data_IF_277658650576
#
_entry.id   IF_277658650576
#
_cell.length_a   1.000
_cell.length_b   1.000
_cell.length_c   1.000
_cell.angle_alpha   90.00
_cell.angle_beta   90.00
_cell.angle_gamma   90.00
#
_symmetry.space_group_name_H-M   'P 1'
#
loop_
_entity.id
_entity.type
_entity.pdbx_description
1 polymer ?
#
# COMPACT_ATOMS: atom_id res chain seq x y z
N UNK A 1 33.23 -37.62 -50.02
CA UNK A 1 31.91 -36.68 -49.70
C UNK A 1 32.39 -36.49 -47.95
N UNK A 2 32.01 -35.04 -47.97
CA UNK A 2 32.45 -34.28 -46.62
C UNK A 2 30.62 -34.04 -46.27
N UNK A 3 30.59 -34.98 -44.65
CA UNK A 3 29.59 -34.43 -44.11
C UNK A 3 29.84 -33.15 -43.56
N UNK A 4 29.14 -32.07 -43.74
CA UNK A 4 28.39 -30.67 -43.21
C UNK A 4 27.21 -31.20 -41.85
N UNK A 5 27.98 -30.93 -40.97
CA UNK A 5 27.27 -30.93 -39.45
C UNK A 5 26.66 -29.56 -39.47
N UNK A 6 25.34 -29.09 -39.58
CA UNK A 6 25.00 -27.96 -39.30
C UNK A 6 24.91 -28.15 -38.24
N UNK A 7 25.07 -27.35 -37.01
CA UNK A 7 24.56 -26.86 -35.63
C UNK A 7 23.72 -26.08 -35.66
N UNK A 8 22.44 -26.34 -35.59
CA UNK A 8 20.94 -25.37 -35.06
C UNK A 8 21.80 -24.86 -33.60
N UNK A 9 22.09 -23.84 -33.50
CA UNK A 9 21.63 -22.95 -32.68
C UNK A 9 20.58 -22.95 -31.70
N UNK A 10 19.81 -23.44 -31.42
CA UNK A 10 18.66 -23.04 -30.56
C UNK A 10 18.89 -22.13 -29.57
N UNK A 11 19.12 -20.67 -30.02
CA UNK A 11 18.96 -19.80 -29.29
C UNK A 11 17.46 -19.86 -27.86
N UNK A 12 17.71 -20.14 -26.91
CA UNK A 12 16.85 -20.34 -26.21
C UNK A 12 16.18 -18.78 -25.70
N UNK A 13 15.84 -17.86 -26.28
CA UNK A 13 14.81 -16.44 -25.75
C UNK A 13 14.31 -17.55 -24.14
N UNK A 14 14.88 -16.95 -23.25
CA UNK A 14 14.52 -16.84 -22.02
C UNK A 14 13.43 -15.65 -21.99
N UNK A 15 12.38 -16.01 -21.80
CA UNK A 15 11.63 -15.27 -21.53
C UNK A 15 11.36 -14.76 -20.07
N UNK A 16 12.27 -13.96 -19.45
CA UNK A 16 12.19 -13.09 -17.91
C UNK A 16 11.10 -12.41 -18.06
N UNK A 17 10.22 -12.77 -16.69
CA UNK A 17 9.02 -11.78 -16.66
C UNK A 17 9.19 -11.07 -15.38
N UNK A 18 8.59 -10.36 -14.95
CA UNK A 18 8.70 -9.37 -13.83
C UNK A 18 7.04 -9.47 -13.06
N UNK A 19 7.23 -9.32 -12.01
CA UNK A 19 5.95 -8.70 -10.93
C UNK A 19 6.18 -8.23 -9.57
N UNK A 20 6.20 -6.93 -9.31
CA UNK A 20 5.63 -6.55 -7.89
C UNK A 20 4.82 -7.67 -7.05
N UNK A 21 5.48 -8.21 -6.42
CA UNK A 21 4.45 -9.55 -5.28
C UNK A 21 4.21 -9.25 -4.09
N UNK A 22 4.39 -7.94 -3.14
CA UNK A 22 4.40 -7.42 -2.03
C UNK A 22 5.24 -6.41 -1.89
N UNK A 23 4.08 -5.50 -0.78
CA UNK A 23 4.44 -4.02 -0.80
C UNK A 23 4.26 -3.82 0.75
N UNK A 24 5.37 -3.67 1.70
CA UNK A 24 5.50 -3.27 2.90
C UNK A 24 4.97 -2.04 3.47
N UNK A 25 4.53 -1.27 3.93
CA UNK A 25 4.19 0.39 4.22
C UNK A 25 4.02 0.17 6.00
N UNK A 26 5.49 0.29 6.69
CA UNK A 26 5.48 0.15 8.26
C UNK A 26 4.41 -0.82 8.85
N UNK A 27 4.20 -2.28 8.29
CA UNK A 27 4.05 -3.19 8.81
C UNK A 27 2.46 -3.87 8.16
N UNK A 28 1.77 -2.61 7.46
CA UNK A 28 0.66 -2.52 6.20
C UNK A 28 1.12 -3.28 4.99
N UNK A 29 0.29 -4.68 4.39
CA UNK A 29 1.05 -5.77 3.81
C UNK A 29 0.19 -4.94 2.59
N UNK A 30 0.44 -4.99 0.97
CA UNK A 30 -0.09 -5.13 -0.09
C UNK A 30 0.03 -5.95 -1.03
N UNK A 31 -0.50 -7.31 -1.43
CA UNK A 31 0.01 -8.07 -1.76
C UNK A 31 -0.44 -8.02 -3.47
N UNK A 32 0.76 -8.40 -4.51
CA UNK A 32 0.34 -7.99 -5.82
C UNK A 32 -0.34 -8.62 -6.42
N UNK A 33 -1.90 -8.73 -7.55
CA UNK A 33 -1.82 -9.47 -8.10
C UNK A 33 -1.65 -10.57 -8.69
N UNK A 34 -2.37 -11.78 -9.08
CA UNK A 34 -1.80 -12.89 -10.28
C UNK A 34 -2.08 -12.26 -11.36
N UNK A 35 -0.50 -12.70 -12.11
CA UNK A 35 -0.49 -12.07 -13.39
C UNK A 35 -2.07 -12.55 -14.41
N UNK A 36 -2.27 -10.85 -14.92
CA UNK A 36 -3.41 -11.11 -16.06
C UNK A 36 -4.86 -12.02 -15.09
N UNK A 37 -5.16 -12.06 -14.40
CA UNK A 37 -6.14 -11.75 -13.27
C UNK A 37 -6.98 -10.91 -12.44
N UNK A 38 -8.06 -10.80 -12.74
CA UNK A 38 -8.38 -9.60 -11.59
C UNK A 38 -8.40 -9.60 -10.61
N UNK A 39 -8.29 -8.69 -9.89
CA UNK A 39 -7.74 -8.61 -7.79
C UNK A 39 -8.45 -7.77 -7.50
N UNK A 40 -9.78 -7.52 -7.14
CA UNK A 40 -10.50 -6.43 -7.11
C UNK A 40 -10.16 -6.13 -5.75
N UNK A 41 -9.63 -4.78 -5.09
CA UNK A 41 -10.00 -4.24 -3.93
C UNK A 41 -8.06 -4.34 -3.98
N UNK A 42 -7.22 -4.75 -4.52
CA UNK A 42 -5.82 -4.61 -4.77
C UNK A 42 -5.49 -3.42 -5.27
N UNK A 43 -4.22 -3.17 -4.01
CA UNK A 43 -3.85 -1.46 -4.59
C UNK A 43 -2.55 -1.79 -6.11
N UNK A 44 -2.14 -3.00 -6.10
CA UNK A 44 -1.41 -2.75 -7.32
C UNK A 44 -2.08 -3.09 -8.62
N UNK A 45 -2.21 -2.35 -9.44
CA UNK A 45 -2.80 -2.70 -10.98
C UNK A 45 -2.47 -4.08 -11.91
N UNK A 46 -3.36 -5.10 -12.24
CA UNK A 46 -3.05 -5.81 -12.81
C UNK A 46 -2.70 -5.90 -14.43
N UNK A 47 -1.23 -6.49 -14.60
CA UNK A 47 -0.39 -6.31 -15.90
C UNK A 47 -0.20 -7.81 -16.30
N UNK A 48 0.34 -7.93 -17.68
CA UNK A 48 1.10 -8.74 -18.09
C UNK A 48 2.32 -8.50 -17.31
N UNK A 49 2.93 -9.88 -17.57
CA UNK A 49 4.94 -9.43 -16.90
C UNK A 49 5.84 -9.87 -17.99
N UNK A 50 5.37 -9.45 -19.07
CA UNK A 50 6.23 -9.35 -20.18
C UNK A 50 6.95 -8.57 -20.28
N UNK A 51 8.39 -8.07 -20.13
CA UNK A 51 9.30 -7.37 -20.32
C UNK A 51 8.73 -6.54 -21.63
N UNK A 52 8.79 -4.98 -21.32
CA UNK A 52 8.37 -4.17 -22.67
C UNK A 52 10.02 -3.74 -23.10
N UNK A 53 9.91 -3.16 -24.16
CA UNK A 53 11.34 -3.38 -25.15
C UNK A 53 11.31 -2.28 -26.25
N UNK A 54 10.32 -1.58 -26.23
CA UNK A 54 10.14 -0.18 -26.74
C UNK A 54 9.36 0.52 -25.73
N UNK A 55 10.66 1.64 -25.31
CA UNK A 55 10.65 2.66 -24.93
C UNK A 55 9.45 4.05 -25.10
N UNK A 56 9.03 3.53 -26.51
CA UNK A 56 8.25 4.92 -26.75
C UNK A 56 6.33 3.81 -26.26
N UNK A 57 6.13 2.48 -26.17
CA UNK A 57 5.40 1.61 -26.24
C UNK A 57 4.13 2.18 -25.14
N UNK A 58 2.88 2.26 -25.53
CA UNK A 58 2.09 2.43 -24.56
C UNK A 58 2.14 1.55 -23.00
N UNK A 59 2.46 0.75 -23.42
CA UNK A 59 2.75 -0.15 -22.25
C UNK A 59 3.45 0.11 -21.13
N UNK A 60 4.52 1.29 -21.60
CA UNK A 60 5.06 1.77 -20.48
C UNK A 60 5.02 2.81 -19.63
N UNK A 61 3.44 2.88 -19.53
CA UNK A 61 2.54 3.82 -18.44
C UNK A 61 2.32 2.97 -17.37
N UNK A 62 2.03 1.54 -17.39
CA UNK A 62 1.84 0.77 -16.07
C UNK A 62 2.16 -1.03 -16.31
N UNK A 63 2.35 -0.99 -17.48
CA UNK A 63 2.70 -2.48 -17.88
C UNK A 63 1.57 -2.56 -19.04
N UNK A 64 2.43 -4.04 -19.75
CA UNK A 64 1.32 -4.65 -20.71
C UNK A 64 -0.18 -4.98 -20.11
N UNK A 65 -1.43 -4.40 -21.18
CA UNK A 65 -2.82 -4.79 -20.77
C UNK A 65 -2.91 -4.88 -19.56
N UNK A 66 -2.13 -3.26 -18.64
CA UNK A 66 -2.25 -3.17 -17.49
C UNK A 66 -4.07 -2.63 -17.51
N UNK A 67 -4.33 -2.68 -16.31
CA UNK A 67 -6.00 -2.56 -15.53
C UNK A 67 -5.82 -2.03 -14.16
N UNK A 68 -6.39 -0.89 -14.04
CA UNK A 68 -6.87 -0.68 -12.26
C UNK A 68 -7.61 -1.67 -11.70
N UNK A 69 -7.23 -2.00 -10.06
CA UNK A 69 -7.69 -2.45 -9.28
C UNK A 69 -8.25 -1.87 -8.28
N UNK A 70 -7.83 -1.85 -6.92
CA UNK A 70 -8.31 -0.79 -5.67
C UNK A 70 -7.41 -0.15 -5.32
N UNK A 71 -7.24 0.27 -4.38
CA UNK A 71 -6.07 1.54 -3.70
C UNK A 71 -6.15 1.50 -2.33
N UNK A 72 -4.79 1.25 -2.28
CA UNK A 72 -4.32 1.18 -0.68
C UNK A 72 -4.20 2.61 -0.12
N UNK A 73 -3.98 2.79 1.52
CA UNK A 73 -4.24 4.22 2.02
C UNK A 73 -2.73 4.26 2.91
N UNK A 74 -2.15 4.63 2.92
CA UNK A 74 -0.98 5.28 3.66
C UNK A 74 -0.35 6.39 3.62
N UNK A 75 0.58 6.98 4.45
CA UNK A 75 0.83 8.51 4.85
C UNK A 75 2.17 8.90 4.44
N UNK A 76 2.21 10.09 4.16
CA UNK A 76 3.09 11.23 3.57
C UNK A 76 4.33 11.04 4.84
N UNK A 77 5.44 11.02 4.14
CA UNK A 77 7.07 10.01 5.01
C UNK A 77 7.14 8.56 5.04
N UNK A 78 6.02 7.85 4.82
CA UNK A 78 6.26 6.28 5.40
C UNK A 78 7.15 6.17 4.35
N UNK A 79 7.70 4.90 5.10
CA UNK A 79 8.94 3.91 4.78
C UNK A 79 7.99 2.72 3.96
N UNK A 80 8.57 2.08 2.95
CA UNK A 80 7.99 1.77 2.27
C UNK A 80 8.38 0.27 1.30
N UNK A 81 8.62 -0.71 1.76
CA UNK A 81 9.70 -1.91 0.79
C UNK A 81 8.65 -2.72 0.34
N UNK A 82 9.54 -2.85 -1.04
CA UNK A 82 9.21 -3.10 -2.34
C UNK A 82 9.39 -4.50 -3.03
N UNK A 83 8.71 -5.63 -2.81
CA UNK A 83 9.49 -6.89 -3.39
C UNK A 83 9.43 -6.73 -4.96
N UNK A 84 9.97 -7.86 -5.30
CA UNK A 84 9.95 -8.37 -6.95
C UNK A 84 10.32 -9.41 -7.32
N UNK A 85 9.65 -10.41 -8.40
CA UNK A 85 10.03 -11.65 -8.83
C UNK A 85 9.62 -12.03 -9.87
N UNK A 86 10.12 -13.01 -10.28
CA UNK A 86 9.90 -13.40 -11.95
C UNK A 86 8.57 -13.36 -12.03
N UNK A 87 7.94 -14.15 -10.92
CA UNK A 87 6.29 -15.01 -11.71
C UNK A 87 5.87 -14.79 -10.10
N UNK A 88 4.90 -15.07 -9.23
CA UNK A 88 4.39 -15.12 -7.78
C UNK A 88 5.59 -16.95 -7.34
N UNK A 89 6.02 -16.20 -6.08
CA UNK A 89 6.84 -17.33 -5.36
C UNK A 89 8.27 -17.56 -6.03
N UNK A 90 8.79 -16.92 -7.01
CA UNK A 90 10.23 -17.33 -7.39
C UNK A 90 10.81 -16.00 -7.38
N UNK A 91 11.91 -16.08 -7.56
CA UNK A 91 13.25 -15.27 -7.57
C UNK A 91 13.31 -14.39 -8.99
N UNK A 92 13.68 -13.06 -8.69
CA UNK A 92 13.85 -12.11 -9.88
C UNK A 92 14.89 -12.60 -10.54
N UNK A 93 14.80 -12.84 -12.01
CA UNK A 93 16.06 -13.09 -13.02
C UNK A 93 16.94 -12.36 -13.54
N UNK A 94 17.70 -11.27 -12.69
CA UNK A 94 18.44 -10.42 -13.38
C UNK A 94 19.03 -9.16 -12.57
N UNK A 95 20.57 -9.18 -12.71
CA UNK A 95 21.28 -8.69 -11.98
C UNK A 95 21.55 -7.27 -12.14
N UNK A 96 21.41 -6.19 -13.41
CA UNK A 96 21.76 -5.50 -13.99
C UNK A 96 20.91 -4.50 -14.29
N UNK A 97 21.08 -3.11 -13.93
CA UNK A 97 20.38 -2.37 -14.36
C UNK A 97 19.48 -1.66 -13.00
N UNK A 98 18.93 -0.21 -13.75
CA UNK A 98 18.45 0.45 -12.20
C UNK A 98 17.25 -0.11 -11.71
N UNK A 99 16.81 0.63 -10.60
CA UNK A 99 15.23 0.19 -10.24
C UNK A 99 15.14 1.68 -9.50
N UNK A 100 13.59 1.83 -10.28
CA UNK A 100 13.06 3.61 -10.27
C UNK A 100 11.97 3.58 -9.67
N UNK A 101 11.22 4.50 -8.80
CA UNK A 101 9.92 5.07 -8.19
C UNK A 101 9.86 5.84 -8.58
N UNK A 102 8.44 6.24 -9.09
CA UNK A 102 7.54 7.61 -9.27
C UNK A 102 6.28 7.63 -8.84
N UNK A 103 5.38 8.89 -8.64
CA UNK A 103 4.54 8.84 -8.04
C UNK A 103 3.67 10.16 -9.19
N UNK A 104 2.63 9.81 -9.42
CA UNK A 104 1.89 10.90 -10.42
C UNK A 104 0.37 10.98 -9.23
N UNK A 105 -0.05 12.40 -9.58
CA UNK A 105 -1.15 12.80 -8.81
C UNK A 105 -2.50 12.66 -9.27
N UNK A 106 -3.11 11.79 -9.09
CA UNK A 106 -4.44 11.23 -9.81
C UNK A 106 -5.74 13.06 -9.48
N UNK A 107 -5.72 14.21 -10.13
CA UNK A 107 -6.29 15.22 -10.01
C UNK A 107 -7.55 15.19 -9.99
N UNK A 108 -8.43 13.69 -10.83
CA UNK A 108 -9.94 13.28 -11.14
C UNK A 108 -10.26 13.17 -9.18
N UNK A 109 -9.34 12.41 -8.61
CA UNK A 109 -9.52 11.88 -6.96
C UNK A 109 -9.79 10.29 -7.91
N UNK A 110 -9.21 9.62 -8.97
CA UNK A 110 -9.86 8.42 -9.47
C UNK A 110 -8.71 7.74 -9.95
N UNK A 111 -7.77 7.17 -9.41
CA UNK A 111 -6.60 6.45 -10.52
C UNK A 111 -6.86 5.94 -11.43
N UNK A 112 -8.12 5.06 -11.17
CA UNK A 112 -8.51 3.89 -12.65
C UNK A 112 -8.90 5.01 -13.61
N UNK A 113 -8.87 5.75 -13.82
CA UNK A 113 -8.95 6.38 -15.73
C UNK A 113 -7.16 7.06 -15.68
N UNK A 114 -6.61 7.35 -14.64
CA UNK A 114 -5.75 7.49 -15.26
C UNK A 114 -4.52 7.03 -16.73
N UNK A 115 -4.40 7.85 -17.53
CA UNK A 115 -3.43 7.48 -18.54
C UNK A 115 -2.12 7.92 -18.98
N UNK A 116 -1.56 8.04 -19.99
CA UNK A 116 -0.58 8.53 -20.81
C UNK A 116 -0.62 10.53 -20.46
N UNK A 117 -1.77 10.55 -21.20
CA UNK A 117 -2.04 12.41 -21.28
C UNK A 117 -2.23 12.83 -19.79
N UNK A 118 -3.11 12.53 -19.31
CA UNK A 118 -3.26 12.49 -17.40
C UNK A 118 -2.60 12.50 -16.69
N UNK A 119 -1.04 12.06 -16.86
CA UNK A 119 -0.21 11.38 -15.64
C UNK A 119 0.59 12.35 -15.80
N UNK A 120 1.29 13.23 -14.60
CA UNK A 120 2.11 13.95 -14.96
C UNK A 120 3.51 13.57 -13.79
N UNK A 121 4.44 12.70 -14.12
CA UNK A 121 5.22 11.64 -13.18
C UNK A 121 6.52 12.87 -12.34
N UNK A 122 6.43 12.25 -11.40
CA UNK A 122 7.76 12.67 -10.62
C UNK A 122 8.43 11.50 -10.12
N UNK A 123 9.71 11.71 -10.41
CA UNK A 123 11.01 10.99 -9.50
C UNK A 123 11.17 10.93 -7.96
N UNK A 124 10.73 9.98 -7.20
CA UNK A 124 10.82 9.98 -5.45
C UNK A 124 12.09 8.94 -5.28
N UNK A 125 12.18 7.99 -5.94
CA UNK A 125 13.73 7.36 -5.73
C UNK A 125 14.27 6.32 -7.08
N UNK A 126 15.57 6.18 -6.65
CA UNK A 126 16.01 5.62 -7.84
C UNK A 126 17.16 4.93 -7.17
N UNK A 127 17.24 3.65 -7.28
CA UNK A 127 18.77 2.56 -7.02
C UNK A 127 19.60 2.57 -7.83
N UNK A 128 20.73 2.49 -7.58
CA UNK A 128 22.04 1.70 -8.61
C UNK A 128 22.53 0.93 -8.17
N UNK A 129 23.57 1.24 -8.11
CA UNK A 129 24.63 0.14 -7.35
C UNK A 129 24.80 -0.02 -5.37
N UNK A 130 24.98 -0.69 -4.99
CA UNK A 130 24.92 -1.01 -3.35
C UNK A 130 25.90 -2.18 -3.33
N UNK A 131 26.85 -2.37 -2.22
CA UNK A 131 27.72 -2.65 -2.10
C UNK A 131 28.44 -3.05 -2.96
N UNK A 132 28.96 -2.55 -4.03
CA UNK A 132 29.67 -3.04 -5.24
C UNK A 132 29.15 -3.79 -6.77
N UNK A 133 27.34 -4.17 -6.64
CA UNK A 133 26.66 -4.52 -7.18
C UNK A 133 25.66 -3.75 -7.66
N UNK A 134 24.62 -3.34 -8.63
CA UNK A 134 23.09 -3.18 -8.56
C UNK A 134 22.28 -3.84 -7.75
N UNK A 135 21.87 -2.92 -7.30
CA UNK A 135 20.58 -3.20 -6.35
C UNK A 135 19.58 -4.48 -6.79
N UNK A 136 19.61 -4.37 -7.87
CA UNK A 136 18.68 -5.47 -8.58
C UNK A 136 19.20 -7.05 -8.61
N UNK A 137 20.43 -7.20 -8.01
CA UNK A 137 21.08 -8.11 -8.08
C UNK A 137 20.85 -9.13 -6.50
N UNK A 138 20.26 -7.66 -5.79
CA UNK A 138 19.97 -8.50 -4.36
C UNK A 138 18.53 -8.79 -4.34
N UNK A 139 17.54 -8.60 -5.13
CA UNK A 139 16.09 -9.16 -5.81
C UNK A 139 15.98 -10.58 -6.01
N UNK A 140 17.62 -11.20 -6.51
CA UNK A 140 17.39 -12.64 -7.09
C UNK A 140 17.70 -13.63 -5.76
N UNK A 141 18.07 -12.94 -4.39
CA UNK A 141 17.79 -13.67 -3.46
C UNK A 141 16.90 -13.14 -2.26
N UNK A 142 15.52 -12.64 -3.14
CA UNK A 142 14.29 -12.32 -2.71
C UNK A 142 14.45 -11.03 -1.16
N UNK A 143 15.44 -10.31 -1.61
CA UNK A 143 15.39 -8.79 -0.65
C UNK A 143 14.80 -7.89 -1.19
N UNK A 144 13.79 -7.32 -1.02
CA UNK A 144 13.23 -5.84 -1.06
C UNK A 144 14.06 -4.95 -1.51
N UNK A 145 13.38 -4.01 -1.39
CA UNK A 145 14.31 -2.42 -1.27
C UNK A 145 13.42 -1.74 -0.38
N UNK A 146 13.63 -0.36 0.20
CA UNK A 146 13.00 0.44 0.90
C UNK A 146 12.76 1.53 -0.08
N UNK A 147 12.18 2.60 -0.24
CA UNK A 147 11.79 3.99 -0.67
C UNK A 147 11.23 4.36 0.28
N UNK A 148 11.36 5.81 0.68
CA UNK A 148 10.59 7.22 1.10
C UNK A 148 9.61 7.68 0.91
N UNK A 149 8.18 7.44 0.98
CA UNK A 149 7.11 8.31 0.37
C UNK A 149 7.58 9.67 0.71
N UNK A 150 7.49 11.07 -0.40
CA UNK A 150 7.73 12.37 0.38
C UNK A 150 7.09 12.87 1.53
N UNK A 151 7.32 13.57 1.90
CA UNK A 151 6.54 14.12 3.45
C UNK A 151 5.82 15.18 3.34
N UNK A 152 6.11 16.40 2.27
CA UNK A 152 5.52 17.38 1.79
C UNK A 152 4.55 17.25 0.05
N UNK A 153 4.25 15.97 0.38
CA UNK A 153 2.66 15.59 -0.47
C UNK A 153 1.69 16.41 -0.31
N UNK A 154 0.68 16.74 -1.00
CA UNK A 154 -0.44 17.17 -0.38
C UNK A 154 -1.62 16.24 -0.50
N UNK A 155 -2.21 15.74 0.25
CA UNK A 155 -2.97 14.93 0.65
C UNK A 155 -3.43 14.13 -0.97
N UNK A 156 -4.01 13.03 -1.06
CA UNK A 156 -5.01 12.86 -2.27
C UNK A 156 -4.65 11.53 -3.24
N UNK A 157 -5.20 11.44 -3.97
CA UNK A 157 -5.12 9.91 -4.19
C UNK A 157 -3.89 10.22 -5.26
N UNK A 158 -2.75 9.01 -5.67
CA UNK A 158 -1.68 8.70 -6.20
C UNK A 158 -1.64 7.48 -6.96
N UNK A 159 -1.25 7.71 -7.91
CA UNK A 159 -0.55 6.55 -8.77
C UNK A 159 0.71 6.06 -8.66
N UNK A 160 1.35 5.46 -7.88
CA UNK A 160 3.06 4.71 -7.97
C UNK A 160 3.13 4.29 -9.02
N UNK A 161 4.03 4.39 -10.18
CA UNK A 161 4.81 3.96 -10.99
C UNK A 161 6.19 3.07 -10.49
N UNK A 162 6.13 1.79 -9.87
CA UNK A 162 7.74 1.56 -9.75
C UNK A 162 8.32 0.95 -10.86
N UNK A 163 9.72 0.51 -11.07
CA UNK A 163 10.29 0.01 -12.40
C UNK A 163 11.53 -0.42 -12.03
N UNK A 164 11.46 -2.08 -12.86
CA UNK A 164 13.16 -2.51 -12.88
C UNK A 164 13.04 -1.95 -14.59
N UNK A 165 14.36 -1.41 -15.03
CA UNK A 165 14.92 -1.29 -15.89
C UNK A 165 16.08 -2.77 -16.25
N UNK A 166 15.72 -3.69 -16.90
CA UNK A 166 17.29 -4.93 -16.99
C UNK A 166 18.16 -4.48 -18.39
N UNK A 167 19.18 -4.21 -17.87
CA UNK A 167 20.22 -3.67 -19.06
C UNK A 167 21.28 -5.21 -19.82
N UNK A 168 21.10 -6.02 -19.17
CA UNK A 168 21.36 -7.29 -19.04
C UNK A 168 21.67 -7.37 -20.75
N UNK A 169 20.70 -7.17 -21.40
CA UNK A 169 20.63 -7.52 -23.14
C UNK A 169 20.68 -6.33 -23.96
N UNK A 170 21.15 -6.38 -25.62
CA UNK A 170 21.74 -5.54 -26.39
C UNK A 170 20.47 -4.23 -26.23
N UNK A 171 19.32 -4.64 -26.01
CA UNK A 171 18.03 -4.13 -25.81
C UNK A 171 17.65 -4.07 -24.50
N UNK A 172 17.32 -2.74 -23.48
CA UNK A 172 16.74 -2.51 -22.67
C UNK A 172 15.62 -3.26 -21.97
N UNK A 173 15.18 -3.74 -21.09
CA UNK A 173 13.80 -4.24 -20.92
C UNK A 173 13.19 -3.82 -19.55
N UNK A 174 12.27 -3.09 -19.58
CA UNK A 174 11.15 -2.34 -18.55
C UNK A 174 10.57 -3.19 -18.47
N UNK A 175 10.15 -3.22 -16.64
CA UNK A 175 9.23 -3.82 -16.15
C UNK A 175 8.64 -2.73 -15.00
N UNK A 176 7.53 -1.88 -15.67
CA UNK A 176 6.91 -1.01 -15.04
C UNK A 176 5.87 -1.92 -14.07
N UNK A 177 5.52 -1.09 -13.03
CA UNK A 177 4.13 -1.82 -11.94
C UNK A 177 3.16 0.01 -11.56
N UNK A 178 2.52 -0.16 -11.20
CA UNK A 178 1.54 0.42 -11.32
C UNK A 178 0.67 0.53 -9.40
N UNK A 179 0.66 1.21 -9.14
CA UNK A 179 -0.01 0.72 -7.55
C UNK A 179 -0.72 2.14 -6.92
N UNK A 180 -2.29 2.23 -7.27
CA UNK A 180 -2.59 3.61 -6.69
C UNK A 180 -3.00 3.05 -5.05
N UNK A 181 -2.82 4.48 -4.63
CA UNK A 181 -2.62 4.91 -3.15
C UNK A 181 -3.74 6.24 -2.96
N UNK A 182 -4.36 6.16 -1.66
CA UNK A 182 -4.61 7.23 -1.12
C UNK A 182 -3.56 7.74 0.05
N UNK A 183 -2.57 8.86 -0.34
CA UNK A 183 -1.74 9.42 0.66
C UNK A 183 -2.56 10.47 1.37
N UNK A 184 -2.14 10.05 2.89
CA UNK A 184 -2.50 11.46 3.90
C UNK A 184 -1.52 12.40 3.56
N UNK A 185 -2.09 13.67 4.17
CA UNK A 185 -0.64 14.71 3.63
C UNK A 185 -0.64 15.14 5.03
N UNK A 186 0.91 16.36 5.45
CA UNK A 186 0.32 17.21 6.87
C UNK A 186 0.56 18.55 5.79
N UNK A 187 -0.05 18.82 4.61
CA UNK A 187 -0.32 20.15 4.06
C UNK A 187 0.44 20.54 3.21
N UNK A 188 1.26 19.80 2.99
CA UNK A 188 2.26 20.27 1.34
C UNK A 188 1.92 20.56 -0.20
N UNK A 189 2.79 20.94 -1.00
CA UNK A 189 1.97 21.74 -2.65
C UNK A 189 2.58 21.08 -3.29
N UNK A 190 2.70 19.67 -2.96
CA UNK A 190 3.98 18.81 -4.49
C UNK A 190 4.94 20.00 -5.08
N UNK A 191 5.24 20.96 -5.18
CA UNK A 191 6.08 22.14 -5.46
C UNK A 191 7.50 21.95 -6.08
N UNK A 192 7.66 20.83 -7.28
CA UNK A 192 8.99 20.74 -7.90
C UNK A 192 9.55 21.77 -9.20
N UNK A 193 10.59 21.48 -9.16
CA UNK A 193 11.06 22.03 -10.12
C UNK A 193 10.47 21.37 -11.52
N UNK A 194 10.53 22.82 -12.57
CA UNK A 194 9.72 22.21 -14.11
C UNK A 194 10.52 20.68 -14.86
N UNK A 195 11.95 20.96 -14.44
CA UNK A 195 11.99 19.82 -14.99
C UNK A 195 12.00 18.14 -14.07
N UNK A 196 11.59 18.33 -13.29
CA UNK A 196 11.10 16.68 -12.39
C UNK A 196 10.18 16.14 -12.94
N UNK A 197 9.18 17.09 -13.88
CA UNK A 197 8.16 16.16 -14.33
C UNK A 197 8.36 15.78 -15.83
N UNK A 198 7.62 14.20 -15.91
CA UNK A 198 7.73 13.20 -17.58
C UNK A 198 6.50 12.60 -17.64
N UNK A 199 6.14 12.15 -18.47
CA UNK A 199 5.14 10.81 -19.28
C UNK A 199 5.75 9.78 -19.22
N UNK A 200 5.21 8.97 -19.42
CA UNK A 200 5.04 7.26 -19.94
C UNK A 200 4.12 6.37 -21.13
N UNK A 201 4.59 6.85 -21.82
CA UNK A 201 5.80 6.94 -22.61
C UNK A 201 5.96 8.35 -22.97
N UNK A 202 7.26 8.89 -23.11
CA UNK A 202 7.77 10.15 -23.49
C UNK A 202 9.44 10.17 -22.70
N UNK A 203 9.17 9.84 -21.54
CA UNK A 203 10.16 10.26 -20.29
C UNK A 203 11.23 9.73 -21.24
N UNK A 204 11.30 8.92 -21.41
CA UNK A 204 12.74 7.69 -21.97
C UNK A 204 13.08 7.68 -23.45
N UNK A 205 14.11 7.46 -23.87
CA UNK A 205 14.27 7.54 -25.06
C UNK A 205 15.39 6.61 -25.51
N UNK A 206 15.86 6.10 -26.72
CA UNK A 206 16.81 5.55 -27.09
C UNK A 206 18.43 6.10 -27.25
N UNK A 207 18.35 6.65 -26.67
CA UNK A 207 19.74 8.08 -27.12
C UNK A 207 20.37 8.40 -25.56
N UNK A 208 19.20 7.93 -24.27
CA UNK A 208 19.74 8.21 -22.89
C UNK A 208 20.64 7.16 -22.70
N UNK A 209 22.15 8.17 -22.20
CA UNK A 209 22.95 7.09 -21.97
C UNK A 209 23.58 6.51 -20.72
N UNK A 210 22.48 6.15 -20.05
CA UNK A 210 22.15 4.85 -19.13
C UNK A 210 21.21 3.60 -19.88
N UNK A 211 20.85 4.15 -20.83
CA UNK A 211 19.93 3.15 -21.80
C UNK A 211 20.49 2.67 -22.75
N UNK A 212 21.26 3.26 -23.33
CA UNK A 212 21.70 3.01 -24.86
C UNK A 212 23.10 1.88 -24.27
N UNK A 213 23.65 2.32 -22.95
CA UNK A 213 24.67 1.29 -23.23
C UNK A 213 24.18 0.24 -22.49
N UNK A 214 23.16 -0.13 -22.97
CA UNK A 214 22.63 -1.86 -22.50
C UNK A 214 23.01 -2.62 -23.20
N UNK A 215 23.28 -4.22 -22.47
CA UNK A 215 24.29 -5.38 -23.31
C UNK A 215 25.60 -5.28 -22.96
N UNK A 216 26.49 -5.01 -24.00
CA UNK A 216 28.39 -5.13 -23.41
C UNK A 216 28.41 -3.81 -22.92
N UNK A 217 28.49 -2.64 -22.59
CA UNK A 217 28.42 -1.50 -22.42
C UNK A 217 28.17 -1.60 -20.90
N UNK A 218 27.07 -2.11 -20.24
CA UNK A 218 26.94 -1.56 -18.56
C UNK A 218 27.60 -2.43 -17.85
N UNK A 219 28.15 -3.69 -18.20
CA UNK A 219 29.31 -4.30 -17.85
C UNK A 219 30.59 -3.26 -17.10
N UNK A 220 30.79 -2.42 -17.58
CA UNK A 220 31.93 -1.36 -17.83
C UNK A 220 31.98 -0.09 -16.72
N UNK A 221 30.67 -0.36 -15.76
CA UNK A 221 29.69 0.39 -14.80
C UNK A 221 30.15 -0.48 -13.49
N UNK A 222 30.33 0.50 -12.61
CA UNK A 222 30.91 -0.15 -11.43
C UNK A 222 30.10 1.07 -10.26
N UNK A 223 29.93 1.79 -10.67
CA UNK A 223 29.05 3.09 -9.37
C UNK A 223 27.80 3.64 -10.17
N UNK A 224 27.24 4.01 -9.04
CA UNK A 224 26.40 4.89 -9.28
C UNK A 224 26.96 6.58 -10.08
N UNK A 225 27.76 7.06 -9.64
CA UNK A 225 28.55 8.14 -10.39
C UNK A 225 28.80 7.98 -11.99
N UNK A 226 29.20 6.36 -12.40
CA UNK A 226 29.18 5.99 -13.99
C UNK A 226 28.18 5.98 -14.21
N UNK A 227 26.93 6.00 -13.34
CA UNK A 227 25.63 5.66 -14.08
C UNK A 227 25.00 7.06 -14.86
N UNK A 228 24.20 7.52 -15.26
CA UNK A 228 22.91 8.33 -15.76
C UNK A 228 22.05 7.68 -15.82
N UNK A 229 20.98 7.70 -14.88
CA UNK A 229 19.61 7.20 -14.66
C UNK A 229 19.13 7.96 -15.39
N UNK A 230 17.95 6.93 -16.04
CA UNK A 230 17.09 7.59 -17.17
C UNK A 230 15.83 8.86 -16.44
N UNK A 231 15.50 9.25 -17.28
CA UNK A 231 13.81 9.95 -16.99
C UNK A 231 14.60 12.01 -16.53
N UNK A 232 13.54 12.05 -15.56
CA UNK A 232 13.56 13.24 -14.87
C UNK A 232 14.84 13.33 -13.51
N UNK A 233 15.21 14.19 -13.08
CA UNK A 233 15.75 14.22 -11.80
C UNK A 233 14.68 13.84 -10.48
N UNK A 234 15.51 13.34 -9.49
CA UNK A 234 14.89 12.79 -8.60
C UNK A 234 14.33 13.80 -7.60
N UNK A 235 13.69 14.02 -7.08
CA UNK A 235 12.91 15.47 -6.80
C UNK A 235 13.47 15.00 -5.03
N UNK A 236 14.14 16.13 -4.42
CA UNK A 236 14.63 16.25 -2.91
C UNK A 236 14.00 16.96 -2.16
N UNK A 237 13.11 17.51 -2.70
CA UNK A 237 12.23 18.08 -1.53
C UNK A 237 11.01 17.00 -1.40
N UNK A 238 10.72 17.40 0.19
CA UNK A 238 9.95 15.69 0.56
C UNK A 238 10.90 14.60 1.21
N UNK A 239 12.29 14.74 0.95
CA UNK A 239 13.05 13.61 1.05
C UNK A 239 13.39 13.73 2.15
N UNK A 240 14.10 12.71 2.91
CA UNK A 240 14.48 11.90 4.54
C UNK A 240 13.37 11.65 5.29
N UNK A 241 13.87 10.77 5.94
CA UNK A 241 12.17 10.84 7.28
C UNK A 241 13.02 11.38 8.33
N UNK A 242 12.00 12.69 8.57
CA UNK A 242 10.93 13.42 9.39
C UNK A 242 10.34 14.72 9.02
N UNK A 243 8.96 14.91 8.76
CA UNK A 243 8.47 16.24 9.52
C UNK A 243 8.86 15.84 10.74
N UNK A 244 9.57 16.63 11.63
CA UNK A 244 9.37 17.06 12.95
C UNK A 244 8.09 17.89 12.71
N UNK A 245 6.88 17.06 13.71
CA UNK A 245 5.77 17.83 14.17
C UNK A 245 6.36 18.97 14.84
N UNK A 246 6.21 19.85 14.70
CA UNK A 246 5.95 20.93 15.57
C UNK A 246 4.67 21.11 16.35
N UNK A 247 5.45 20.02 17.67
CA UNK A 247 4.12 20.38 19.06
C UNK A 247 3.68 21.44 18.98
N UNK A 248 2.61 21.88 18.88
CA UNK A 248 1.38 23.36 19.51
C UNK A 248 2.09 23.29 21.06
N UNK A 249 3.02 23.31 21.57
CA UNK A 249 3.00 23.87 23.34
C UNK A 249 1.94 24.50 23.37
N UNK A 250 1.14 23.75 24.36
CA UNK A 250 -0.11 24.38 24.95
C UNK A 250 0.07 23.18 26.40
N UNK A 251 0.97 24.03 27.06
CA UNK A 251 0.68 24.55 28.61
C UNK A 251 -0.34 23.14 29.00
N UNK A 252 0.52 22.48 30.24
CA UNK A 252 0.10 21.84 31.26
C UNK A 252 -0.75 23.01 32.06
N UNK A 253 -1.95 22.77 32.62
CA UNK A 253 -2.75 23.20 34.35
C UNK A 253 -3.10 21.35 34.34
N UNK A 254 -1.88 21.07 35.45
CA UNK A 254 -2.40 20.13 36.54
C UNK A 254 -3.62 20.86 37.77
N UNK A 255 -4.70 19.98 37.97
CA UNK A 255 -4.59 19.68 38.86
C UNK A 255 -5.12 18.83 39.37
N UNK A 256 -4.54 18.43 40.89
CA UNK A 256 -4.93 17.18 41.91
C UNK A 256 -5.77 17.85 42.96
N UNK A 257 -6.92 16.32 43.27
CA UNK A 257 -7.58 15.56 44.24
C UNK A 257 -7.63 14.72 44.45
N UNK A 258 -7.65 13.96 46.12
CA UNK A 258 -7.64 13.09 46.58
C UNK A 258 -9.01 12.25 46.91
N UNK A 259 -8.92 11.19 47.47
CA UNK A 259 -9.92 10.01 48.27
C UNK A 259 -10.98 10.40 48.66
N UNK A 260 -11.77 9.53 49.23
CA UNK A 260 -12.08 8.25 50.07
C UNK A 260 -12.90 7.35 49.79
N UNK A 261 -13.15 5.99 50.03
CA UNK A 261 -13.59 5.17 50.44
C UNK A 261 -15.46 5.06 50.45
N UNK A 262 -16.14 4.29 50.37
CA UNK A 262 -17.63 3.66 50.71
C UNK A 262 -18.59 2.90 50.33
N UNK A 263 -18.54 2.18 51.05
CA UNK A 263 -19.02 0.14 50.32
C UNK A 263 -20.64 0.82 50.45
N UNK A 264 -21.33 0.66 49.80
CA UNK A 264 -23.10 -0.71 49.92
C UNK A 264 -23.50 -0.82 48.53
N UNK A 265 -23.85 -2.54 49.01
CA UNK A 265 -24.52 -3.51 47.99
C UNK A 265 -25.88 -2.28 47.81
N UNK A 266 -26.84 -2.78 46.50
CA UNK A 266 -27.97 -3.21 46.67
C UNK A 266 -28.38 -2.60 44.74
N UNK A 267 -28.82 -3.77 44.42
CA UNK A 267 -29.82 -3.96 43.56
C UNK A 267 -31.01 -3.08 42.84
N UNK A 268 -30.77 -2.37 41.61
CA UNK A 268 -32.10 -2.12 40.98
C UNK A 268 -32.02 -1.83 39.33
N UNK A 269 -32.40 -1.87 38.61
CA UNK A 269 -33.01 -2.09 37.06
C UNK A 269 -33.10 -0.64 36.71
N UNK A 270 -32.23 -0.25 35.55
CA UNK A 270 -32.87 1.30 34.95
C UNK A 270 -32.38 0.37 33.12
N UNK A 271 -33.74 0.47 32.68
CA UNK A 271 -34.00 0.63 31.12
C UNK A 271 -33.85 1.70 30.60
N UNK A 272 -33.07 2.22 29.38
CA UNK A 272 -33.20 3.36 29.19
C UNK A 272 -33.57 3.29 27.61
N UNK A 273 -34.67 4.00 27.58
CA UNK A 273 -35.46 4.68 26.55
C UNK A 273 -34.66 5.42 25.70
N UNK A 274 -35.11 5.50 24.03
CA UNK A 274 -34.29 6.50 23.65
C UNK A 274 -35.60 7.52 23.07
N UNK A 275 -34.72 8.62 23.45
CA UNK A 275 -35.81 9.76 22.26
C UNK A 275 -34.49 10.48 21.59
N UNK A 276 -34.18 10.80 20.69
CA UNK A 276 -33.06 11.62 20.11
C UNK A 276 -33.04 13.37 20.51
N UNK A 277 -31.91 13.64 20.73
CA UNK A 277 -31.88 15.27 21.18
C UNK A 277 -31.53 15.72 22.43
N UNK A 278 -30.37 15.09 23.14
CA UNK A 278 -29.62 15.96 23.91
C UNK A 278 -28.29 15.15 24.04
N UNK A 279 -26.93 16.21 23.95
CA UNK A 279 -25.55 15.85 24.03
C UNK A 279 -25.35 15.46 26.05
N UNK A 280 -25.07 14.52 26.80
CA UNK A 280 -24.92 14.19 28.03
C UNK A 280 -24.07 13.68 28.23
N UNK A 281 -22.43 13.92 29.01
CA UNK A 281 -21.69 13.67 28.96
C UNK A 281 -21.82 12.56 30.32
N UNK A 282 -22.33 11.46 30.02
CA UNK A 282 -21.66 10.29 30.61
C UNK A 282 -21.27 8.86 30.08
N UNK A 283 -19.74 8.02 30.47
CA UNK A 283 -19.42 7.15 30.32
C UNK A 283 -20.07 5.92 30.11
N UNK A 284 -20.93 5.42 30.26
CA UNK A 284 -21.63 4.28 30.46
C UNK A 284 -22.78 3.85 29.00
N UNK A 285 -22.83 5.02 28.32
CA UNK A 285 -23.83 5.32 26.91
C UNK A 285 -22.79 5.30 25.76
N UNK A 286 -21.71 4.86 25.44
CA UNK A 286 -20.55 4.81 24.55
C UNK A 286 -21.79 4.10 23.13
N UNK A 287 -22.11 4.59 22.40
CA UNK A 287 -23.29 3.95 21.28
C UNK A 287 -21.88 3.15 20.38
N UNK A 288 -22.93 1.87 20.04
CA UNK A 288 -22.37 0.54 19.68
C UNK A 288 -21.33 0.00 18.28
N UNK A 289 -19.98 0.15 18.85
CA UNK A 289 -19.49 -0.44 17.10
C UNK A 289 -20.29 -1.82 16.50
N UNK A 290 -20.73 -1.44 15.55
CA UNK A 290 -20.95 -2.37 14.41
C UNK A 290 -20.57 -2.54 13.42
N UNK A 291 -19.71 -3.34 12.55
CA UNK A 291 -18.69 -3.77 11.71
C UNK A 291 -18.61 -2.36 10.56
N UNK A 292 -19.17 -1.47 10.65
CA UNK A 292 -19.10 -0.13 9.90
C UNK A 292 -18.69 0.55 11.11
N UNK A 293 -18.97 0.60 12.17
CA UNK A 293 -17.83 1.71 13.17
C UNK A 293 -16.19 1.36 13.01
N UNK A 294 -15.93 -0.37 12.79
CA UNK A 294 -14.81 -0.55 13.21
C UNK A 294 -13.89 -0.40 11.69
N UNK A 295 -14.77 -0.02 10.73
CA UNK A 295 -14.56 0.18 9.14
C UNK A 295 -13.95 1.86 8.99
N UNK A 296 -14.83 2.58 9.89
CA UNK A 296 -14.98 4.07 10.33
C UNK A 296 -13.79 4.40 11.16
N UNK A 297 -13.66 3.56 12.51
CA UNK A 297 -12.25 3.51 12.94
C UNK A 297 -10.67 2.97 12.57
N UNK A 298 -10.85 2.18 11.78
CA UNK A 298 -9.81 1.97 10.61
C UNK A 298 -9.43 3.06 9.80
N UNK A 299 -10.63 3.65 8.81
CA UNK A 299 -10.18 4.25 8.13
C UNK A 299 -9.76 5.87 8.97
N UNK A 300 -9.66 6.31 10.17
CA UNK A 300 -9.62 7.30 11.17
C UNK A 300 -8.42 6.92 10.94
N UNK A 301 -8.28 5.86 11.78
CA UNK A 301 -6.58 5.24 12.06
C UNK A 301 -6.00 5.82 11.50
N UNK A 302 -6.23 4.87 10.21
CA UNK A 302 -5.03 5.30 8.78
C UNK A 302 -4.89 6.56 8.45
N UNK A 303 -6.19 7.93 8.75
CA UNK A 303 -5.74 9.03 8.32
C UNK A 303 -5.10 9.74 9.51
N UNK A 304 -4.95 9.15 11.13
CA UNK A 304 -4.48 9.74 11.92
C UNK A 304 -3.14 9.09 12.10
N UNK A 305 -2.72 7.93 10.99
CA UNK A 305 -1.40 7.32 11.49
C UNK A 305 0.05 8.79 10.92
N UNK A 306 0.59 8.42 12.10
CA UNK A 306 2.25 9.64 11.56
C UNK A 306 2.97 8.03 11.42
N UNK A 307 3.82 8.80 10.40
CA UNK A 307 4.81 7.83 9.76
C UNK A 307 6.13 7.97 10.44
N UNK A 308 6.77 6.67 10.74
CA UNK A 308 7.67 6.59 11.55
C UNK A 308 7.09 6.17 13.12
N UNK A 309 5.93 6.09 12.97
CA UNK A 309 5.50 4.97 14.45
C UNK A 309 4.79 3.94 14.26
N UNK A 310 4.97 3.12 15.25
CA UNK A 310 4.15 1.62 15.07
C UNK A 310 3.11 1.75 14.68
N UNK A 311 2.78 1.25 13.66
CA UNK A 311 0.96 0.95 13.12
C UNK A 311 0.61 0.21 13.71
N UNK A 312 -0.36 1.01 14.36
CA UNK A 312 -1.25 -0.17 15.47
C UNK A 312 -2.36 -0.05 15.11
N UNK A 313 -3.20 0.50 13.92
CA UNK A 313 -4.01 0.68 13.26
C UNK A 313 -4.54 -1.06 12.93
N UNK A 314 -3.60 -1.96 12.53
CA UNK A 314 -4.13 -3.59 12.27
C UNK A 314 -4.58 -3.77 13.50
N UNK A 315 -4.13 -3.66 14.10
CA UNK A 315 -4.46 -4.14 15.98
C UNK A 315 -5.66 -3.33 16.75
N UNK A 316 -6.15 -2.53 16.50
CA UNK A 316 -7.10 -1.54 16.36
C UNK A 316 -8.24 -2.00 15.97
N UNK A 317 -7.71 -2.54 14.76
CA UNK A 317 -9.49 -2.88 13.95
C UNK A 317 -9.36 -4.61 14.53
N UNK A 318 -8.32 -5.20 14.50
CA UNK A 318 -8.20 -6.73 15.04
C UNK A 318 -8.97 -6.92 16.34
N UNK A 319 -8.44 -5.77 17.21
CA UNK A 319 -9.59 -5.70 18.64
C UNK A 319 -10.58 -5.24 18.53
N UNK A 320 -11.39 -4.24 17.41
CA UNK A 320 -12.69 -4.10 17.42
C UNK A 320 -13.44 -5.13 16.84
N UNK A 321 -13.29 -5.39 16.03
CA UNK A 321 -13.65 -6.83 15.29
C UNK A 321 -14.18 -8.05 15.94
N UNK A 322 -12.57 -8.66 17.10
CA UNK A 322 -12.78 -9.49 18.25
C UNK A 322 -14.09 -9.20 18.79
N UNK A 323 -14.23 -7.59 19.44
CA UNK A 323 -14.99 -7.42 20.40
C UNK A 323 -16.82 -7.31 19.69
N UNK A 324 -16.48 -6.99 18.55
CA UNK A 324 -17.93 -6.87 17.88
C UNK A 324 -18.47 -8.65 17.74
N UNK A 325 -17.62 -9.01 17.66
CA UNK A 325 -18.25 -10.98 17.65
C UNK A 325 -18.02 -11.60 19.03
N UNK A 326 -17.48 -11.40 19.94
CA UNK A 326 -18.08 -11.62 21.02
C UNK A 326 -19.25 -11.14 21.34
N UNK A 327 -19.25 -9.94 21.39
CA UNK A 327 -20.82 -9.11 21.56
C UNK A 327 -21.81 -10.11 21.00
N UNK A 328 -21.85 -9.99 19.81
CA UNK A 328 -22.85 -10.99 18.77
C UNK A 328 -23.04 -12.00 19.71
N UNK A 329 -22.20 -13.34 19.89
CA UNK A 329 -22.28 -14.35 20.91
C UNK A 329 -23.07 -14.38 22.15
N UNK A 330 -22.60 -13.12 23.04
CA UNK A 330 -23.32 -13.28 24.05
C UNK A 330 -25.07 -12.34 23.88
N UNK A 331 -24.75 -11.84 22.83
CA UNK A 331 -26.47 -11.17 22.72
C UNK A 331 -27.23 -12.55 22.24
N UNK A 332 -26.70 -13.26 21.49
CA UNK A 332 -27.31 -14.41 21.12
C UNK A 332 -27.88 -15.67 22.12
N UNK A 333 -27.09 -15.75 22.99
CA UNK A 333 -26.79 -16.32 24.38
C UNK A 333 -27.76 -16.06 25.24
N UNK A 334 -27.81 -14.59 25.38
CA UNK A 334 -29.11 -13.84 26.28
C UNK A 334 -30.45 -13.92 25.89
N UNK A 335 -30.49 -13.99 24.19
CA UNK A 335 -31.80 -14.09 23.31
C UNK A 335 -32.46 -15.91 23.34
N UNK A 336 -31.43 -16.73 23.32
CA UNK A 336 -31.82 -17.62 23.85
C UNK A 336 -32.40 -18.00 24.98
N UNK A 337 -31.54 -17.79 26.18
CA UNK A 337 -32.03 -17.41 27.98
C UNK A 337 -33.24 -17.25 27.85
N UNK A 338 -33.48 -16.16 27.37
CA UNK A 338 -34.82 -15.16 27.03
C UNK A 338 -35.86 -16.61 26.70
N UNK A 339 -35.94 -16.55 25.68
CA UNK A 339 -36.55 -17.87 24.67
C UNK A 339 -36.99 -18.90 25.52
N UNK A 340 -36.05 -19.36 26.33
CA UNK A 340 -36.31 -20.88 27.38
C UNK A 340 -37.36 -20.29 28.15
N UNK A 341 -36.89 -19.05 29.09
CA UNK A 341 -37.75 -18.35 30.32
C UNK A 341 -39.10 -18.59 30.30
N UNK A 342 -39.25 -17.77 28.41
CA UNK A 342 -40.57 -17.45 27.76
C UNK A 342 -41.55 -19.10 27.99
N UNK A 343 -40.84 -19.68 27.49
CA UNK A 343 -41.17 -21.17 26.82
C UNK A 343 -41.47 -22.09 28.32
N UNK A 344 -41.03 -21.89 29.32
CA UNK A 344 -41.21 -22.54 30.51
C UNK A 344 -42.21 -22.11 31.04
N UNK A 345 -42.21 -20.31 31.24
CA UNK A 345 -43.24 -20.05 31.89
C UNK A 345 -45.00 -19.89 31.38
N UNK A 346 -44.85 -20.04 29.71
CA UNK A 346 -45.89 -21.10 28.68
C UNK A 346 -46.26 -22.18 29.26
N UNK A 347 -45.48 -22.69 29.72
CA UNK A 347 -45.77 -24.66 30.19
C UNK A 347 -46.13 -24.35 31.46
N UNK A 348 -46.00 -23.59 32.10
CA UNK A 348 -46.17 -23.35 33.40
C UNK A 348 -47.86 -23.05 33.64
N UNK A 349 -47.98 -22.05 32.86
CA UNK A 349 -49.32 -21.24 32.45
C UNK A 349 -50.58 -22.40 32.06
N UNK A 350 -49.74 -23.19 31.07
CA UNK A 350 -50.61 -24.18 30.69
C UNK A 350 -51.18 -25.63 31.69
N UNK A 351 -50.11 -25.98 32.25
CA UNK A 351 -50.71 -26.67 33.19
C UNK A 351 -51.16 -26.38 34.32
N UNK A 352 -51.43 -25.00 34.70
CA UNK A 352 -52.16 -24.55 35.81
C UNK A 352 -53.60 -24.15 35.30
N UNK A 353 -53.46 -24.10 33.86
CA UNK A 353 -55.25 -24.17 33.42
C UNK A 353 -55.34 -25.81 32.54
N UNK A 354 -54.96 -26.73 33.26
CA UNK A 354 -55.34 -27.98 32.99
C UNK A 354 -55.84 -28.68 34.70
N UNK A 355 -55.52 -28.07 35.42
CA UNK A 355 -56.00 -28.30 36.99
C UNK A 355 -56.71 -27.60 37.82
N UNK A 356 -57.88 -26.82 36.76
CA UNK A 356 -59.47 -25.91 36.85
C UNK A 356 -60.47 -27.09 35.91
#
# INVERSE_FOLDING_TARGET
MFKTVAALSLASSALAHGIVSYINVEGQGFNGPEPNQASPGAAEWTAGINPIKDPYSPDMFCGPNAYANGKGYIGAGSSMNIYWEETQYSQWPHNTGPIITYLARCWSGDCSTMNADSANWFKIDQKGFENGQWKQASLMNSAGYTITIPWDLEEGDYLMRTEIISLHAQKPQYYPACVSFHIYGSGGSNTYSNDAWGSFPGTYSWSDPGLSISGGGIYNVHSDEQYQFPGPPLVTVGQGGQASYRSNDDSQSTDSDKQNDGADEEDESSTCNGDSNTASSNPSCATQANEDECESKWTQCNKDYVPGTDFTCKDQWAQCRGQSVQRRLNSNAKMTTKRVKRDIHNQHAQHARRHH
#
